data_IF_204675088580
#
_entry.id   IF_204675088580
#
_cell.length_a   1.000
_cell.length_b   1.000
_cell.length_c   1.000
_cell.angle_alpha   90.00
_cell.angle_beta   90.00
_cell.angle_gamma   90.00
#
_symmetry.space_group_name_H-M   'P 1'
#
loop_
_entity.id
_entity.type
_entity.pdbx_description
1 polymer ?
#
# COMPACT_ATOMS: atom_id res chain seq x y z
N UNK A 1 -0.72 -17.77 102.82
CA UNK A 1 -0.08 -16.51 101.95
C UNK A 1 0.32 -17.08 100.89
N UNK A 2 -0.37 -16.86 99.52
CA UNK A 2 0.24 -16.80 98.31
C UNK A 2 0.23 -18.59 97.57
N UNK A 3 -0.56 -19.01 96.94
CA UNK A 3 -1.08 -19.15 95.75
C UNK A 3 0.31 -19.82 94.50
N UNK A 4 0.16 -21.15 94.43
CA UNK A 4 0.16 -21.52 92.82
C UNK A 4 1.26 -21.10 92.43
N UNK A 5 1.37 -22.32 90.91
CA UNK A 5 0.53 -22.73 90.01
C UNK A 5 1.45 -23.58 89.21
N UNK A 6 0.37 -24.90 88.95
CA UNK A 6 0.91 -26.17 87.97
C UNK A 6 1.53 -26.01 86.66
N UNK A 7 2.63 -26.73 86.45
CA UNK A 7 3.21 -27.20 85.07
C UNK A 7 3.37 -28.41 84.50
N UNK A 8 2.36 -28.63 83.44
CA UNK A 8 1.76 -29.39 82.29
C UNK A 8 2.27 -28.52 80.86
N UNK A 9 3.06 -29.36 79.73
CA UNK A 9 3.20 -29.33 78.91
C UNK A 9 2.42 -28.98 77.91
N UNK A 10 2.34 -27.81 76.41
CA UNK A 10 1.34 -28.08 75.71
C UNK A 10 1.66 -28.45 74.37
N UNK A 11 0.75 -28.77 73.50
CA UNK A 11 0.68 -30.05 72.06
C UNK A 11 1.53 -29.42 71.09
N UNK A 12 1.89 -30.29 70.36
CA UNK A 12 2.52 -29.65 69.13
C UNK A 12 1.80 -29.98 67.75
N UNK A 13 0.95 -28.69 67.39
CA UNK A 13 0.08 -28.35 66.16
C UNK A 13 1.26 -28.27 65.39
N UNK A 14 0.75 -29.03 64.46
CA UNK A 14 1.14 -29.25 63.06
C UNK A 14 0.79 -28.12 61.90
N UNK A 15 1.56 -27.09 61.34
CA UNK A 15 1.35 -25.83 60.61
C UNK A 15 1.66 -26.24 59.74
N UNK A 16 0.74 -27.13 58.25
CA UNK A 16 1.12 -26.71 56.78
C UNK A 16 1.77 -25.33 56.64
N UNK A 17 3.04 -25.29 56.25
CA UNK A 17 3.17 -24.09 55.37
C UNK A 17 2.19 -23.67 53.92
N UNK A 18 1.73 -23.23 53.97
CA UNK A 18 0.91 -22.69 52.37
C UNK A 18 2.22 -21.29 52.43
N UNK A 19 2.86 -22.15 51.52
CA UNK A 19 3.55 -21.03 50.70
C UNK A 19 2.98 -20.13 49.96
N UNK A 20 2.62 -18.81 50.01
CA UNK A 20 1.70 -17.94 49.75
C UNK A 20 2.34 -17.42 48.23
N UNK A 21 1.77 -17.89 46.87
CA UNK A 21 2.84 -17.91 45.85
C UNK A 21 2.12 -16.49 45.40
N UNK A 22 3.46 -15.56 45.60
CA UNK A 22 3.29 -14.19 44.95
C UNK A 22 2.60 -13.86 44.30
N UNK A 23 2.11 -12.85 44.03
CA UNK A 23 1.30 -13.24 42.50
C UNK A 23 2.26 -11.93 41.60
N UNK A 24 2.74 -12.93 40.16
CA UNK A 24 3.58 -12.78 39.02
C UNK A 24 3.00 -11.32 38.72
N UNK A 25 4.14 -10.55 38.43
CA UNK A 25 3.61 -9.12 38.05
C UNK A 25 3.47 -9.12 36.56
N UNK A 26 1.44 -8.93 36.20
CA UNK A 26 1.61 -8.95 34.53
C UNK A 26 2.55 -7.59 34.32
N UNK A 27 3.40 -8.45 33.31
CA UNK A 27 4.36 -7.57 32.62
C UNK A 27 3.56 -7.03 31.75
N UNK A 28 3.45 -5.30 31.87
CA UNK A 28 3.06 -4.67 30.93
C UNK A 28 2.71 -5.29 29.19
N UNK A 29 1.58 -4.84 28.57
CA UNK A 29 1.29 -5.30 27.35
C UNK A 29 1.75 -3.83 26.31
N UNK A 30 2.85 -4.23 25.81
CA UNK A 30 3.37 -2.97 24.60
C UNK A 30 2.25 -3.33 23.54
N UNK A 31 1.31 -1.98 23.42
CA UNK A 31 0.15 -2.20 22.28
C UNK A 31 1.30 -2.11 21.10
N UNK A 32 0.26 -2.79 20.11
CA UNK A 32 0.72 -2.73 18.72
C UNK A 32 0.43 -1.11 18.46
N UNK A 33 1.49 -0.64 17.36
CA UNK A 33 0.97 0.20 16.88
C UNK A 33 0.35 0.85 16.03
N UNK A 34 -0.17 2.22 16.00
CA UNK A 34 -1.99 2.41 15.96
C UNK A 34 -1.38 2.54 13.98
N UNK A 35 -0.66 2.69 13.07
CA UNK A 35 -0.70 2.52 11.59
C UNK A 35 -0.97 0.79 11.01
N UNK A 36 -0.40 0.04 11.91
CA UNK A 36 -0.54 -1.17 11.74
C UNK A 36 -2.07 -1.99 11.94
N UNK A 37 -2.50 -1.17 12.91
CA UNK A 37 -3.63 -1.54 13.43
C UNK A 37 -4.93 -0.98 13.11
N UNK A 38 -4.62 0.18 12.62
CA UNK A 38 -5.37 1.35 11.56
C UNK A 38 -5.66 0.28 9.87
N UNK A 39 -4.35 -0.10 9.46
CA UNK A 39 -4.50 -0.68 8.32
C UNK A 39 -4.94 -2.13 8.33
N UNK A 40 -4.86 -3.16 9.24
CA UNK A 40 -5.60 -4.59 9.41
C UNK A 40 -7.21 -4.33 9.71
N UNK A 41 -7.68 -3.08 9.89
CA UNK A 41 -8.88 -3.68 10.05
C UNK A 41 -9.32 -2.37 8.44
N UNK A 42 -8.77 -1.61 7.71
CA UNK A 42 -9.24 -0.95 6.38
C UNK A 42 -9.03 -2.58 5.47
N UNK A 43 -7.52 -3.01 5.57
CA UNK A 43 -7.48 -4.58 4.81
C UNK A 43 -8.70 -5.17 4.77
N UNK A 44 -9.23 -5.37 6.37
CA UNK A 44 -10.63 -6.21 6.65
C UNK A 44 -12.09 -5.62 5.76
N UNK A 45 -12.10 -4.62 6.07
CA UNK A 45 -13.05 -3.69 5.19
C UNK A 45 -12.99 -3.41 3.90
N UNK A 46 -11.99 -4.15 2.78
CA UNK A 46 -11.18 -3.94 1.52
C UNK A 46 -11.78 -5.27 1.02
N UNK A 47 -11.40 -5.98 1.87
CA UNK A 47 -11.41 -7.63 1.43
C UNK A 47 -12.74 -8.25 1.68
N UNK A 48 -13.52 -7.97 2.70
CA UNK A 48 -14.73 -8.80 2.81
C UNK A 48 -15.85 -8.19 2.33
N UNK A 49 -15.98 -7.00 2.68
CA UNK A 49 -17.25 -5.66 2.40
C UNK A 49 -16.40 -4.64 1.07
N UNK A 50 -15.64 -5.01 0.08
CA UNK A 50 -15.18 -4.61 -1.14
C UNK A 50 -15.11 -2.90 -1.24
N UNK A 51 -14.69 -2.04 0.24
CA UNK A 51 -14.74 -0.86 0.37
C UNK A 51 -14.06 0.16 -0.04
N UNK A 52 -14.07 1.17 -0.99
CA UNK A 52 -13.00 1.94 -1.61
C UNK A 52 -11.77 2.19 -0.55
N UNK A 53 -10.62 1.53 -0.78
CA UNK A 53 -9.26 1.55 0.01
C UNK A 53 -9.69 3.10 0.00
N UNK A 54 -8.89 4.33 -0.83
CA UNK A 54 -8.91 5.32 -1.59
C UNK A 54 -9.75 6.52 -0.04
N UNK A 55 -10.79 5.89 -0.11
CA UNK A 55 -11.78 6.92 0.72
C UNK A 55 -11.85 6.51 2.24
N UNK A 56 -11.53 5.02 2.82
CA UNK A 56 -11.05 4.54 4.13
C UNK A 56 -9.38 5.25 4.64
N UNK A 57 -8.74 5.05 3.45
CA UNK A 57 -7.22 5.95 4.27
C UNK A 57 -7.25 7.28 4.70
N UNK A 58 -8.67 7.84 3.28
CA UNK A 58 -8.52 9.77 3.40
C UNK A 58 -9.18 10.35 4.68
N UNK A 59 -10.70 9.08 5.37
CA UNK A 59 -11.40 9.10 6.13
C UNK A 59 -10.29 8.60 7.46
N UNK A 60 -9.45 7.44 7.42
CA UNK A 60 -8.85 7.28 8.72
C UNK A 60 -7.71 8.24 9.42
N UNK A 61 -7.72 8.46 10.46
CA UNK A 61 -6.98 9.26 11.56
C UNK A 61 -5.92 9.15 11.93
N UNK A 62 -5.33 7.60 11.76
CA UNK A 62 -4.38 7.09 12.33
C UNK A 62 -3.06 7.28 11.24
N UNK A 63 -3.50 6.70 10.04
CA UNK A 63 -3.14 6.63 8.63
C UNK A 63 -2.34 8.17 8.03
N UNK A 64 -0.94 8.41 8.02
CA UNK A 64 -0.69 9.68 6.21
C UNK A 64 -1.15 9.07 5.57
N UNK A 65 -2.62 9.99 5.17
CA UNK A 65 -2.76 9.64 3.79
C UNK A 65 -1.83 8.80 2.72
N UNK A 66 -0.56 9.63 2.12
CA UNK A 66 0.12 8.91 1.17
C UNK A 66 0.86 7.88 1.08
N UNK A 67 1.38 7.67 2.78
CA UNK A 67 2.20 6.32 3.08
C UNK A 67 1.18 5.01 3.82
N UNK A 68 -0.35 5.85 3.89
CA UNK A 68 -1.51 4.60 3.88
C UNK A 68 -2.03 4.04 2.60
N UNK A 69 -1.84 5.35 1.76
CA UNK A 69 -2.03 4.24 0.46
C UNK A 69 -1.16 3.64 -0.14
N UNK A 70 0.06 3.77 -0.24
CA UNK A 70 1.36 3.21 -0.57
C UNK A 70 1.59 1.79 0.08
N UNK A 71 1.07 1.64 1.25
CA UNK A 71 1.00 0.82 2.34
C UNK A 71 -0.10 -0.44 1.49
N UNK A 72 -1.40 0.45 1.82
CA UNK A 72 -2.57 -0.74 1.09
C UNK A 72 -2.69 -1.05 0.13
N UNK A 73 -2.16 -0.30 -0.98
CA UNK A 73 -1.81 -0.92 -2.64
C UNK A 73 -0.50 -1.62 -2.86
N UNK A 74 0.58 -1.75 -2.06
CA UNK A 74 1.73 -2.96 -1.62
C UNK A 74 1.05 -4.22 -1.36
N UNK A 75 -0.11 -4.10 -0.21
CA UNK A 75 -0.61 -5.23 0.61
C UNK A 75 -1.47 -6.07 -0.42
N UNK A 76 -2.59 -4.74 -1.18
CA UNK A 76 -3.48 -5.59 -2.14
C UNK A 76 -3.06 -6.10 -3.10
N UNK A 77 -1.72 -5.82 -3.75
CA UNK A 77 -1.10 -5.98 -5.44
C UNK A 77 -0.62 -7.32 -4.76
N UNK A 78 0.26 -7.47 -3.84
CA UNK A 78 0.92 -8.68 -3.41
C UNK A 78 -0.19 -9.38 -2.33
N UNK A 79 -1.11 -9.26 -2.30
CA UNK A 79 -2.01 -10.14 -0.85
C UNK A 79 -2.15 -12.06 -1.23
N UNK A 80 -2.05 -12.19 -2.95
CA UNK A 80 -2.22 -13.73 -3.08
C UNK A 80 -0.96 -14.30 -2.38
N UNK A 81 0.16 -13.21 -3.11
CA UNK A 81 1.74 -14.08 -2.65
C UNK A 81 1.46 -13.92 -1.31
N UNK A 82 1.20 -12.84 0.14
CA UNK A 82 1.45 -12.94 1.54
C UNK A 82 0.63 -14.09 1.88
N UNK A 83 -0.63 -14.23 1.12
CA UNK A 83 -1.35 -15.21 1.70
C UNK A 83 -0.65 -16.65 1.48
N UNK A 84 0.15 -17.13 -0.01
CA UNK A 84 0.70 -18.00 0.20
C UNK A 84 1.79 -18.61 0.81
N UNK A 85 2.89 -17.12 1.52
CA UNK A 85 3.58 -17.01 2.49
C UNK A 85 2.94 -17.71 3.22
N UNK A 86 2.37 -16.96 4.26
CA UNK A 86 1.08 -16.95 5.62
C UNK A 86 1.10 -18.65 5.64
N UNK A 87 0.63 -19.49 4.71
CA UNK A 87 0.08 -20.72 4.37
C UNK A 87 1.57 -21.56 5.02
N UNK A 88 2.38 -21.57 3.52
CA UNK A 88 3.79 -21.74 3.43
C UNK A 88 4.52 -22.17 4.56
N UNK A 89 4.37 -21.18 5.51
CA UNK A 89 5.20 -20.62 6.81
C UNK A 89 4.46 -21.23 7.83
N UNK A 90 2.93 -21.70 7.76
CA UNK A 90 2.00 -22.17 8.88
C UNK A 90 1.70 -21.35 10.48
N UNK A 91 2.11 -20.07 9.83
CA UNK A 91 2.44 -18.54 10.64
C UNK A 91 1.00 -18.69 11.62
N UNK A 92 -0.18 -18.95 11.09
CA UNK A 92 -1.50 -18.77 12.09
C UNK A 92 -1.61 -19.98 12.96
N UNK A 93 -1.17 -21.10 12.33
CA UNK A 93 -1.31 -22.47 12.98
C UNK A 93 -0.76 -22.06 14.28
N UNK A 94 1.02 -21.93 13.56
CA UNK A 94 1.77 -21.44 15.14
C UNK A 94 1.41 -20.72 15.84
N UNK A 95 1.13 -19.97 15.73
CA UNK A 95 0.71 -18.46 16.56
C UNK A 95 -0.81 -18.28 16.44
N UNK A 96 -1.74 -19.04 17.08
CA UNK A 96 -3.57 -19.05 16.42
C UNK A 96 -3.77 -17.63 17.19
N UNK A 97 -2.91 -17.10 18.69
CA UNK A 97 -3.50 -15.85 18.93
C UNK A 97 -3.20 -14.66 18.21
N UNK A 98 -2.55 -14.68 16.90
CA UNK A 98 -1.78 -13.65 16.03
C UNK A 98 -3.36 -13.46 15.00
N UNK A 99 -4.18 -12.49 15.11
CA UNK A 99 -5.00 -11.93 14.22
C UNK A 99 -4.43 -12.24 12.38
N UNK A 100 -5.46 -13.00 11.35
CA UNK A 100 -5.00 -13.02 10.18
C UNK A 100 -4.45 -11.88 9.48
N UNK A 101 -5.47 -10.55 9.88
CA UNK A 101 -5.33 -9.35 8.96
C UNK A 101 -4.38 -8.47 9.37
N UNK A 102 -4.02 -8.41 10.64
CA UNK A 102 -2.92 -7.98 11.27
C UNK A 102 -1.52 -8.53 11.07
N UNK A 103 -1.74 -10.03 10.69
CA UNK A 103 -0.21 -10.80 10.35
C UNK A 103 0.04 -10.51 8.60
N UNK A 104 -1.18 -10.50 7.64
CA UNK A 104 -1.22 -9.92 6.33
C UNK A 104 -0.18 -8.73 6.47
N UNK A 105 -0.79 -7.63 6.89
CA UNK A 105 -0.19 -6.51 7.59
C UNK A 105 1.12 -6.27 7.65
N UNK A 106 1.50 -7.17 8.40
CA UNK A 106 3.34 -6.92 9.34
C UNK A 106 3.95 -7.90 8.51
N UNK A 107 3.17 -8.95 7.35
CA UNK A 107 4.60 -9.45 6.42
C UNK A 107 4.26 -8.92 5.09
N UNK A 108 3.31 -7.68 4.78
CA UNK A 108 3.26 -7.32 3.87
C UNK A 108 4.84 -6.40 3.70
N UNK A 109 4.61 -5.42 5.42
CA UNK A 109 5.62 -4.19 5.29
C UNK A 109 6.95 -4.90 5.82
N UNK A 110 7.04 -6.11 6.49
CA UNK A 110 8.43 -6.76 6.35
C UNK A 110 9.26 -7.51 5.14
N UNK A 111 8.45 -7.84 3.97
CA UNK A 111 8.79 -8.61 2.67
C UNK A 111 9.02 -7.37 1.93
N UNK A 112 8.13 -6.54 1.37
CA UNK A 112 7.57 -5.93 0.17
C UNK A 112 7.75 -4.65 0.36
N UNK A 113 7.16 -3.86 1.68
CA UNK A 113 7.75 -2.37 2.32
C UNK A 113 9.15 -2.28 2.86
N UNK A 114 8.96 -1.84 3.72
CA UNK A 114 10.01 -1.22 4.45
C UNK A 114 11.28 -1.81 4.74
N UNK A 115 10.90 -3.82 4.71
CA UNK A 115 11.83 -4.34 5.14
C UNK A 115 12.08 -4.69 6.83
N UNK A 116 11.35 -3.78 7.25
CA UNK A 116 11.54 -3.24 8.63
C UNK A 116 10.10 -3.23 9.53
N UNK A 117 9.69 -3.93 10.76
CA UNK A 117 8.48 -3.69 11.52
C UNK A 117 9.25 -2.39 12.57
N UNK A 118 8.06 -1.29 12.97
CA UNK A 118 8.10 -0.57 14.00
C UNK A 118 7.31 -0.84 15.41
N UNK A 119 8.25 -0.40 16.31
CA UNK A 119 7.48 -1.17 17.75
C UNK A 119 7.53 -2.84 17.95
N UNK A 120 7.90 -2.85 19.60
CA UNK A 120 8.00 -4.02 20.10
C UNK A 120 6.60 -4.64 20.56
N UNK A 121 5.33 -4.34 19.91
CA UNK A 121 4.73 -5.28 20.36
C UNK A 121 4.92 -7.00 19.96
N UNK A 122 4.07 -7.62 21.16
CA UNK A 122 3.63 -9.17 20.84
C UNK A 122 3.59 -9.67 19.19
N UNK A 123 2.67 -9.34 18.44
CA UNK A 123 2.45 -9.83 17.24
C UNK A 123 3.51 -9.04 16.38
N UNK A 124 4.27 -8.28 16.81
CA UNK A 124 5.42 -7.66 15.86
C UNK A 124 7.11 -8.44 15.99
N UNK A 125 7.00 -8.62 17.24
CA UNK A 125 8.01 -9.27 17.30
C UNK A 125 7.66 -11.39 16.48
N UNK A 126 6.38 -11.47 17.17
CA UNK A 126 6.41 -13.00 16.21
C UNK A 126 6.57 -12.93 15.46
N UNK A 127 5.70 -12.02 13.63
CA UNK A 127 5.83 -12.10 12.54
C UNK A 127 7.89 -11.64 12.12
N UNK A 128 8.42 -10.58 13.04
CA UNK A 128 9.83 -10.79 13.08
C UNK A 128 10.47 -12.08 13.00
N UNK A 129 10.29 -12.73 14.02
CA UNK A 129 11.15 -13.91 14.11
C UNK A 129 11.17 -15.00 12.94
N UNK A 130 9.35 -14.99 11.89
CA UNK A 130 9.45 -15.42 10.90
C UNK A 130 9.91 -14.94 9.45
N UNK A 131 10.76 -13.89 10.26
CA UNK A 131 11.26 -13.49 8.66
C UNK A 131 12.07 -13.82 7.74
N UNK A 132 13.30 -15.02 8.29
CA UNK A 132 14.01 -15.72 7.15
C UNK A 132 13.03 -16.77 6.68
N UNK A 133 12.23 -17.41 7.60
CA UNK A 133 11.02 -18.42 6.79
C UNK A 133 10.51 -17.77 5.61
N UNK A 134 9.74 -16.67 6.07
CA UNK A 134 9.49 -16.21 5.06
C UNK A 134 9.28 -15.60 3.45
N UNK A 135 11.21 -15.34 3.82
CA UNK A 135 11.66 -15.28 2.76
C UNK A 135 12.50 -16.29 1.95
N UNK A 136 12.99 -17.25 2.31
CA UNK A 136 12.84 -18.31 1.73
C UNK A 136 11.72 -18.83 1.13
N UNK A 137 10.25 -18.65 1.51
CA UNK A 137 9.08 -19.07 0.92
C UNK A 137 8.62 -18.33 -0.37
N UNK A 138 9.51 -16.78 -0.20
CA UNK A 138 9.28 -16.21 -0.79
C UNK A 138 10.14 -16.60 -2.07
N UNK A 139 11.16 -17.15 -2.12
CA UNK A 139 11.94 -17.21 -2.92
C UNK A 139 11.79 -18.81 -4.08
N UNK A 140 10.96 -19.06 -3.25
CA UNK A 140 10.53 -21.03 -3.62
C UNK A 140 8.92 -20.54 -3.94
N UNK A 141 8.49 -19.48 -4.08
CA UNK A 141 7.36 -19.09 -4.71
C UNK A 141 7.19 -18.46 -6.40
N UNK A 142 5.92 -19.33 -6.86
CA UNK A 142 5.83 -19.51 -8.11
C UNK A 142 4.59 -18.08 -8.09
N UNK A 143 4.01 -17.53 -7.12
CA UNK A 143 2.99 -16.80 -6.86
C UNK A 143 2.99 -15.42 -7.35
N UNK A 144 3.04 -14.64 -8.68
CA UNK A 144 2.73 -13.62 -9.04
C UNK A 144 2.34 -12.59 -8.40
N UNK A 145 3.09 -11.23 -8.10
CA UNK A 145 1.91 -10.43 -8.03
C UNK A 145 0.61 -9.85 -8.56
N UNK A 146 -0.17 -9.36 -8.21
CA UNK A 146 -1.36 -9.04 -9.19
C UNK A 146 -1.08 -7.86 -9.97
N UNK A 147 -0.15 -7.35 -9.86
CA UNK A 147 0.18 -6.24 -10.54
C UNK A 147 1.95 -6.03 -10.58
N UNK A 148 2.39 -5.13 -11.17
CA UNK A 148 4.15 -4.78 -11.03
C UNK A 148 3.79 -3.43 -11.13
N UNK A 149 4.28 -2.99 -9.44
CA UNK A 149 4.20 -1.78 -8.89
C UNK A 149 4.80 -0.47 -9.82
N UNK A 150 6.16 -1.07 -10.04
CA UNK A 150 7.43 -0.28 -10.64
C UNK A 150 6.74 0.58 -12.34
N UNK A 151 5.27 -0.35 -12.58
CA UNK A 151 5.11 0.05 -13.87
C UNK A 151 4.85 1.78 -14.07
N UNK A 152 5.70 2.05 -14.98
CA UNK A 152 5.96 3.59 -14.88
C UNK A 152 5.09 4.16 -15.96
N UNK A 153 3.86 4.20 -16.28
CA UNK A 153 3.02 4.44 -17.78
C UNK A 153 3.01 5.65 -17.88
N UNK A 154 3.00 5.84 -18.87
CA UNK A 154 2.90 7.41 -19.78
C UNK A 154 1.80 7.90 -19.14
N UNK A 155 1.78 9.34 -19.73
CA UNK A 155 0.62 10.45 -19.32
C UNK A 155 -0.30 10.61 -20.74
N UNK A 156 -1.38 10.09 -20.82
CA UNK A 156 -1.89 10.86 -21.90
C UNK A 156 -3.57 11.70 -20.97
N UNK A 157 -3.11 12.93 -21.75
CA UNK A 157 -3.60 14.50 -22.12
C UNK A 157 -4.43 14.56 -23.12
N UNK A 158 -5.77 14.52 -22.97
CA UNK A 158 -6.50 15.51 -23.70
C UNK A 158 -6.70 16.67 -24.07
N UNK A 159 -6.72 17.48 -24.82
CA UNK A 159 -6.83 18.62 -25.32
C UNK A 159 -8.30 19.04 -25.54
N UNK A 160 -8.78 20.15 -24.84
CA UNK A 160 -10.15 20.27 -24.67
C UNK A 160 -10.55 21.38 -26.13
N UNK A 161 -10.47 20.78 -27.41
CA UNK A 161 -10.37 21.78 -28.48
C UNK A 161 -11.59 22.73 -28.18
N UNK A 162 -12.40 22.46 -27.40
CA UNK A 162 -13.91 23.84 -27.26
C UNK A 162 -13.09 25.21 -26.54
N UNK A 163 -11.93 24.95 -25.72
CA UNK A 163 -11.13 26.05 -25.22
C UNK A 163 -10.10 26.02 -25.86
N UNK A 164 -8.88 25.16 -26.65
CA UNK A 164 -7.76 25.27 -27.19
C UNK A 164 -7.90 24.83 -28.27
N UNK A 165 -7.91 25.40 -29.54
CA UNK A 165 -7.17 24.62 -30.19
C UNK A 165 -5.62 23.76 -30.68
N UNK A 166 -5.24 22.43 -31.13
CA UNK A 166 -4.59 21.63 -31.15
C UNK A 166 -2.93 22.13 -31.83
N UNK A 167 -2.89 23.06 -32.38
CA UNK A 167 -1.90 23.85 -32.61
C UNK A 167 -1.36 25.19 -31.31
N UNK A 168 -2.25 25.76 -30.98
CA UNK A 168 -2.19 26.47 -30.07
C UNK A 168 -2.04 25.98 -28.26
N UNK A 169 -2.30 24.71 -28.40
CA UNK A 169 -1.59 23.31 -26.98
C UNK A 169 -0.59 22.96 -27.24
N UNK A 170 -0.26 22.65 -28.32
CA UNK A 170 1.46 22.72 -28.90
C UNK A 170 2.33 23.92 -28.04
N UNK A 171 2.22 25.05 -28.67
CA UNK A 171 2.93 26.37 -28.49
C UNK A 171 2.58 26.50 -27.12
N UNK A 172 1.53 26.49 -26.30
CA UNK A 172 1.64 27.11 -24.98
C UNK A 172 2.53 25.73 -23.91
N UNK A 173 2.46 24.54 -24.83
CA UNK A 173 3.40 24.03 -24.06
C UNK A 173 4.86 24.04 -24.33
N UNK A 174 5.04 24.22 -25.21
CA UNK A 174 6.15 24.87 -25.88
C UNK A 174 6.98 26.00 -25.06
N UNK A 175 6.40 26.94 -24.96
CA UNK A 175 6.55 27.76 -24.31
C UNK A 175 6.59 27.74 -22.55
N UNK A 176 6.18 26.65 -22.06
CA UNK A 176 6.07 26.32 -20.84
C UNK A 176 7.66 25.00 -20.48
N UNK A 177 8.29 24.94 -22.03
CA UNK A 177 9.67 24.43 -21.57
C UNK A 177 9.92 23.05 -21.83
N UNK A 178 8.29 22.43 -22.69
CA UNK A 178 8.46 21.31 -23.47
C UNK A 178 8.39 21.22 -24.91
N UNK A 179 9.33 19.81 -25.29
CA UNK A 179 9.93 19.51 -26.20
C UNK A 179 9.00 18.39 -27.49
N UNK A 180 7.73 18.96 -28.35
CA UNK A 180 7.37 18.41 -28.90
C UNK A 180 8.26 17.37 -29.72
N UNK A 181 8.25 16.24 -30.18
CA UNK A 181 8.79 15.41 -30.93
C UNK A 181 8.04 15.20 -32.18
N UNK A 182 8.74 15.83 -32.95
CA UNK A 182 7.75 15.16 -34.42
C UNK A 182 8.20 14.92 -35.40
N UNK A 183 8.69 13.48 -34.85
CA UNK A 183 8.74 12.58 -35.58
C UNK A 183 7.43 11.66 -36.37
N UNK A 184 7.75 11.35 -37.36
CA UNK A 184 6.48 10.60 -38.19
C UNK A 184 6.82 8.82 -38.02
N UNK A 185 5.97 8.25 -37.69
CA UNK A 185 6.17 6.86 -37.28
C UNK A 185 5.25 5.89 -38.32
N UNK A 186 6.15 4.95 -38.91
CA UNK A 186 5.67 4.20 -40.13
C UNK A 186 4.94 3.04 -39.62
N UNK A 187 5.21 2.62 -38.13
CA UNK A 187 4.60 1.61 -37.58
C UNK A 187 3.67 2.23 -35.86
N UNK A 188 2.66 1.69 -35.49
CA UNK A 188 2.40 1.89 -34.32
C UNK A 188 3.42 1.13 -33.32
N UNK A 189 4.06 0.45 -33.51
CA UNK A 189 5.35 -0.27 -33.03
C UNK A 189 6.49 0.26 -32.41
N UNK A 190 6.84 1.31 -33.23
CA UNK A 190 7.76 2.31 -33.51
C UNK A 190 7.74 3.36 -32.29
N UNK A 191 6.04 4.06 -32.89
CA UNK A 191 5.77 4.89 -31.87
C UNK A 191 5.90 4.36 -30.67
N UNK A 192 5.07 3.13 -29.87
CA UNK A 192 5.28 2.75 -28.77
C UNK A 192 6.80 2.56 -28.50
N UNK A 193 7.72 2.27 -29.01
CA UNK A 193 8.64 2.35 -28.42
C UNK A 193 9.53 3.93 -28.05
N UNK A 194 9.10 4.62 -29.09
CA UNK A 194 9.69 6.19 -28.78
C UNK A 194 9.34 6.75 -27.86
N UNK A 195 7.55 5.86 -27.11
CA UNK A 195 6.74 6.34 -25.77
C UNK A 195 7.71 5.80 -24.82
N UNK A 196 7.90 4.48 -24.53
CA UNK A 196 8.74 4.17 -23.73
C UNK A 196 10.37 4.62 -23.18
N UNK A 197 10.80 5.70 -24.33
CA UNK A 197 11.92 6.03 -24.58
C UNK A 197 12.10 7.77 -24.34
N UNK A 198 10.66 8.72 -23.92
CA UNK A 198 10.36 9.82 -23.91
C UNK A 198 11.49 10.16 -22.84
N UNK A 199 11.98 11.23 -23.08
CA UNK A 199 12.82 12.09 -22.35
C UNK A 199 12.03 13.14 -21.43
N UNK A 200 12.65 13.52 -20.47
CA UNK A 200 11.22 14.19 -19.38
C UNK A 200 10.69 15.12 -19.26
N UNK A 201 11.15 15.99 -20.27
CA UNK A 201 10.47 17.08 -21.15
C UNK A 201 9.93 17.28 -22.24
N UNK A 202 9.65 15.95 -22.65
CA UNK A 202 9.38 15.65 -24.03
C UNK A 202 8.03 15.29 -24.21
N UNK A 203 7.09 15.47 -25.10
CA UNK A 203 5.70 14.79 -25.69
C UNK A 203 5.10 14.49 -27.12
N UNK A 204 4.48 13.73 -27.12
CA UNK A 204 4.19 13.26 -28.58
C UNK A 204 2.64 13.83 -28.36
N UNK A 205 2.57 13.62 -29.78
CA UNK A 205 1.04 13.82 -30.43
C UNK A 205 0.55 11.92 -30.75
N UNK A 206 -0.85 11.50 -30.10
CA UNK A 206 -1.02 10.24 -30.14
C UNK A 206 -1.35 9.85 -31.45
N UNK A 207 -0.29 8.45 -31.59
CA UNK A 207 -0.86 7.62 -33.15
C UNK A 207 -2.13 7.98 -33.63
N UNK A 208 -3.32 7.26 -32.86
CA UNK A 208 -4.92 7.15 -33.23
C UNK A 208 -5.81 8.47 -33.44
N UNK A 209 -5.11 9.41 -32.18
CA UNK A 209 -5.83 10.83 -31.89
C UNK A 209 -4.82 11.82 -31.78
N UNK A 210 -5.69 12.57 -32.87
CA UNK A 210 -4.61 14.03 -32.78
C UNK A 210 -5.06 14.84 -31.71
N UNK A 211 -6.18 14.75 -30.75
CA UNK A 211 -6.44 16.10 -29.44
C UNK A 211 -5.59 15.72 -28.60
N UNK A 212 -4.82 13.92 -28.32
CA UNK A 212 -3.72 13.76 -27.42
C UNK A 212 -2.84 14.03 -27.28
N UNK A 213 -2.53 13.96 -26.49
CA UNK A 213 -0.94 14.56 -26.34
C UNK A 213 -0.28 12.88 -25.13
N UNK A 214 1.14 12.64 -25.29
CA UNK A 214 1.35 11.58 -24.23
C UNK A 214 2.39 11.90 -24.22
N UNK A 215 2.92 12.25 -22.90
CA UNK A 215 3.77 12.55 -22.19
C UNK A 215 4.64 11.16 -20.66
N UNK A 216 5.70 11.82 -20.67
CA UNK A 216 6.61 10.38 -19.62
C UNK A 216 5.92 10.53 -18.41
N UNK A 217 6.36 9.31 -17.59
CA UNK A 217 5.63 9.48 -16.26
C UNK A 217 5.99 10.24 -14.92
N UNK A 218 7.15 10.75 -15.60
CA UNK A 218 8.03 11.88 -14.93
C UNK A 218 7.05 13.13 -14.83
N UNK A 219 6.34 13.71 -15.73
CA UNK A 219 5.31 14.38 -16.30
C UNK A 219 4.17 14.91 -14.94
N UNK A 220 4.10 13.39 -14.02
CA UNK A 220 2.42 13.19 -13.60
C UNK A 220 2.78 14.47 -12.49
N UNK A 221 4.44 15.37 -11.82
CA UNK A 221 4.52 16.45 -10.85
C UNK A 221 3.94 17.66 -11.80
N UNK A 222 4.40 18.11 -12.50
CA UNK A 222 3.72 19.11 -13.60
C UNK A 222 2.40 19.20 -13.62
N UNK A 223 1.66 18.22 -14.18
CA UNK A 223 0.46 18.10 -14.18
C UNK A 223 -0.87 18.22 -12.36
N UNK A 224 -0.17 17.40 -11.91
CA UNK A 224 -0.71 17.69 -10.80
C UNK A 224 -0.55 19.49 -10.17
N UNK A 225 0.61 20.00 -10.24
CA UNK A 225 0.67 21.35 -10.01
C UNK A 225 0.10 22.35 -11.26
N UNK A 226 -0.14 22.21 -12.23
CA UNK A 226 -0.73 23.31 -13.40
C UNK A 226 -2.27 23.45 -13.20
N UNK A 227 -2.95 24.15 -12.32
CA UNK A 227 -4.18 23.89 -11.90
C UNK A 227 -4.74 25.26 -13.06
N UNK A 228 -3.99 25.87 -13.28
CA UNK A 228 -4.55 27.21 -14.54
C UNK A 228 -4.57 25.91 -15.88
N UNK A 229 -4.39 24.84 -16.18
CA UNK A 229 -3.98 23.90 -17.51
C UNK A 229 -5.58 23.31 -17.35
N UNK A 230 -6.19 22.78 -16.26
CA UNK A 230 -7.60 21.93 -15.94
C UNK A 230 -8.69 21.74 -16.85
N UNK A 231 -8.98 23.22 -17.27
CA UNK A 231 -9.80 23.20 -18.27
C UNK A 231 -9.49 23.31 -19.64
N UNK A 232 -7.89 23.39 -19.71
CA UNK A 232 -7.58 23.40 -21.57
C UNK A 232 -7.14 21.75 -21.73
N UNK A 233 -6.81 20.92 -20.16
CA UNK A 233 -5.91 19.64 -20.67
C UNK A 233 -6.98 18.34 -19.59
N UNK A 234 -7.31 17.36 -20.25
CA UNK A 234 -7.87 16.51 -19.31
C UNK A 234 -7.06 14.94 -19.41
N UNK A 235 -6.28 15.18 -18.04
CA UNK A 235 -5.52 13.76 -17.77
C UNK A 235 -6.52 12.63 -18.07
N UNK A 236 -6.52 12.11 -18.92
CA UNK A 236 -7.64 10.61 -19.41
C UNK A 236 -6.75 9.39 -19.96
N UNK A 237 -7.16 8.30 -19.28
CA UNK A 237 -6.63 7.02 -20.04
C UNK A 237 -7.15 7.51 -21.76
N UNK A 238 -5.88 6.64 -22.53
CA UNK A 238 -6.13 6.40 -23.51
C UNK A 238 -7.66 5.67 -24.17
N UNK A 239 -7.71 4.43 -23.37
CA UNK A 239 -8.72 3.81 -23.99
C UNK A 239 -10.39 4.30 -23.33
N UNK A 240 -10.34 5.65 -22.57
CA UNK A 240 -11.81 5.85 -22.18
C UNK A 240 -12.04 7.09 -23.31
N UNK A 241 -11.19 7.25 -24.62
CA UNK A 241 -11.49 8.18 -26.14
C UNK A 241 -12.01 6.69 -26.55
N UNK A 242 -12.24 6.19 -26.58
CA UNK A 242 -12.78 4.91 -27.57
C UNK A 242 -14.18 4.71 -27.80
N UNK A 243 -14.82 4.59 -26.42
CA UNK A 243 -16.49 4.98 -26.43
C UNK A 243 -17.23 6.51 -27.35
N UNK A 244 -16.24 7.29 -26.89
CA UNK A 244 -16.74 8.86 -27.59
C UNK A 244 -16.27 8.74 -28.95
N UNK A 245 -14.97 7.87 -29.35
CA UNK A 245 -14.87 7.94 -30.65
C UNK A 245 -15.68 6.98 -31.50
N UNK A 246 -15.90 6.10 -31.09
CA UNK A 246 -17.05 5.18 -31.61
C UNK A 246 -18.56 5.35 -31.85
N UNK A 247 -18.98 5.73 -30.96
CA UNK A 247 -20.15 7.21 -30.55
C UNK A 247 -20.34 7.72 -31.57
N UNK A 248 -19.76 8.86 -32.17
CA UNK A 248 -19.49 9.64 -33.16
C UNK A 248 -21.19 10.78 -33.42
N UNK A 249 -20.52 11.30 -31.62
CA UNK A 249 -21.97 12.01 -31.86
C UNK A 249 -21.87 13.51 -32.80
N UNK A 250 -23.10 13.52 -33.02
CA UNK A 250 -22.70 15.35 -33.90
C UNK A 250 -22.42 16.37 -32.69
N UNK A 251 -21.56 16.87 -33.66
CA UNK A 251 -21.67 18.46 -32.88
C UNK A 251 -22.08 19.33 -32.66
#
# INVERSE_FOLDING_TARGET
MVVEQDSSPPAVDGEGQQQEQQPQQRRHKIPVPTNYRSASKILRLVVEERRNVKSLVLEDKHLRKGKGLAMMDLILVNLTQIKDLVRRTELLEKEPRLNPWLATVLVAELIFGRKELTGDSLPVQCVRRYREALQEALTTSEVAPAKQLDFKEPRYVRINVNMLAPPGAIRLLQEEGWVLVDEEFASYAEYLERVRNLGDSEFLVDFHFREMLVFPNSAKNYWGRATEHKQKFVLQNKACLLPTYLLNPAK
#
